data_IF_980663334014
#
_entry.id   IF_980663334014
#
_cell.length_a   1.000
_cell.length_b   1.000
_cell.length_c   1.000
_cell.angle_alpha   90.00
_cell.angle_beta   90.00
_cell.angle_gamma   90.00
#
_symmetry.space_group_name_H-M   'P 1'
#
loop_
_entity.id
_entity.type
_entity.pdbx_description
1 polymer ?
#
# COMPACT_ATOMS: atom_id res chain seq x y z
N UNK A 1 27.87 9.89 6.28
CA UNK A 1 26.55 10.13 5.64
C UNK A 1 25.49 9.13 5.55
N UNK A 2 25.91 8.39 4.79
CA UNK A 2 24.54 6.94 5.16
C UNK A 2 24.72 6.54 6.42
N UNK A 3 25.60 6.29 7.42
CA UNK A 3 24.91 6.01 8.69
C UNK A 3 24.21 6.78 9.60
N UNK A 4 23.74 8.42 9.27
CA UNK A 4 21.94 8.45 9.85
C UNK A 4 21.25 8.23 8.59
N UNK A 5 21.53 7.86 7.15
CA UNK A 5 19.90 7.87 6.47
C UNK A 5 19.04 7.67 6.71
N UNK A 6 17.72 8.25 6.94
CA UNK A 6 16.92 7.81 7.07
C UNK A 6 16.27 7.21 5.83
N UNK A 7 15.59 5.84 5.59
CA UNK A 7 15.26 5.50 4.34
C UNK A 7 13.86 6.06 4.29
N UNK A 8 12.94 5.71 5.33
CA UNK A 8 11.87 6.56 4.84
C UNK A 8 10.65 7.13 6.34
N UNK A 9 9.74 7.27 6.27
CA UNK A 9 8.72 7.86 7.49
C UNK A 9 7.88 6.55 7.86
N UNK A 10 7.30 6.24 9.14
CA UNK A 10 6.30 5.57 9.29
C UNK A 10 5.34 5.99 9.57
N UNK A 11 4.49 6.39 9.16
CA UNK A 11 3.36 7.14 9.20
C UNK A 11 2.17 6.86 10.35
N UNK A 12 2.11 5.36 10.87
CA UNK A 12 1.57 4.97 11.69
C UNK A 12 2.23 5.46 13.34
N UNK A 13 3.23 5.98 12.90
CA UNK A 13 4.24 6.08 14.09
C UNK A 13 3.92 7.40 14.80
N UNK A 14 3.63 7.75 13.87
CA UNK A 14 3.05 9.71 14.11
C UNK A 14 1.91 9.94 14.53
N UNK A 15 1.96 10.61 15.85
CA UNK A 15 0.29 11.08 16.53
C UNK A 15 0.16 12.62 16.31
N UNK A 16 1.49 13.46 15.66
CA UNK A 16 1.31 14.79 15.35
C UNK A 16 2.09 14.96 13.66
N UNK A 17 0.49 15.35 12.85
CA UNK A 17 0.35 14.85 11.18
C UNK A 17 1.57 16.73 11.10
N UNK A 18 1.45 17.18 11.56
CA UNK A 18 2.74 18.07 11.64
C UNK A 18 4.16 18.08 11.37
N UNK A 19 4.70 17.34 12.00
CA UNK A 19 5.92 16.14 12.77
C UNK A 19 5.52 15.22 11.29
N UNK A 20 5.04 14.15 11.50
CA UNK A 20 5.30 13.66 10.05
C UNK A 20 5.37 14.04 8.98
N UNK A 21 4.99 15.74 8.21
CA UNK A 21 4.81 16.17 6.64
C UNK A 21 6.98 16.97 7.22
N UNK A 22 6.82 17.40 8.26
CA UNK A 22 8.21 17.81 8.32
C UNK A 22 9.20 16.90 8.22
N UNK A 23 8.65 15.79 8.61
CA UNK A 23 9.83 14.47 8.64
C UNK A 23 9.93 13.95 7.33
N UNK A 24 8.85 14.17 6.74
CA UNK A 24 8.79 13.72 5.14
C UNK A 24 9.38 14.63 4.26
N UNK A 25 9.59 16.20 4.76
CA UNK A 25 10.55 16.88 3.72
C UNK A 25 11.83 16.67 4.29
N UNK A 26 12.06 16.38 5.28
CA UNK A 26 13.72 15.96 6.13
C UNK A 26 14.21 14.81 4.77
N UNK A 27 13.06 13.80 5.06
CA UNK A 27 13.32 12.68 4.07
C UNK A 27 13.34 12.73 2.78
N UNK A 28 12.85 13.97 2.13
CA UNK A 28 12.62 13.92 0.56
C UNK A 28 13.89 14.85 -0.08
N UNK A 29 14.78 15.79 1.16
CA UNK A 29 15.99 16.27 0.92
C UNK A 29 17.30 15.81 1.02
N UNK A 30 17.14 14.59 2.24
CA UNK A 30 18.08 13.96 2.22
C UNK A 30 18.42 12.63 0.73
N UNK A 31 17.34 12.26 0.11
CA UNK A 31 17.13 11.67 -0.87
C UNK A 31 17.51 11.79 -1.80
N UNK A 32 17.13 13.69 -2.10
CA UNK A 32 17.74 14.68 -3.19
C UNK A 32 19.38 14.76 -3.35
N UNK A 33 19.77 15.28 -1.92
CA UNK A 33 21.03 14.77 -1.34
C UNK A 33 22.13 14.09 -2.08
N UNK A 34 21.46 12.69 -1.69
CA UNK A 34 22.49 11.52 -1.48
C UNK A 34 22.38 11.59 -3.44
N UNK A 35 21.13 11.69 -4.51
CA UNK A 35 21.21 11.34 -5.29
C UNK A 35 22.03 12.60 -6.29
N UNK A 36 22.18 14.03 -6.08
CA UNK A 36 23.07 14.66 -6.53
C UNK A 36 24.08 14.42 -5.85
N UNK A 37 24.59 13.62 -5.14
CA UNK A 37 26.05 13.58 -4.98
C UNK A 37 26.45 12.56 -5.60
N UNK A 38 25.60 11.08 -5.86
CA UNK A 38 25.88 10.01 -6.64
C UNK A 38 26.21 10.49 -7.94
N UNK A 39 25.42 11.41 -8.32
CA UNK A 39 24.95 12.22 -10.03
C UNK A 39 26.68 12.48 -10.26
N UNK A 40 27.04 13.56 -9.10
CA UNK A 40 28.63 14.19 -9.41
C UNK A 40 29.63 13.17 -9.28
N UNK A 41 29.38 12.01 -8.80
CA UNK A 41 30.01 11.23 -8.17
C UNK A 41 30.59 9.60 -9.37
N UNK A 42 29.49 9.33 -9.64
CA UNK A 42 29.26 8.11 -10.70
C UNK A 42 29.06 8.73 -11.91
N UNK A 43 28.81 9.81 -11.80
CA UNK A 43 28.31 10.56 -13.38
C UNK A 43 27.44 9.07 -14.33
N UNK A 44 26.04 9.23 -13.93
CA UNK A 44 25.33 8.08 -14.33
C UNK A 44 25.18 7.99 -15.47
N UNK A 45 24.79 6.88 -16.35
CA UNK A 45 24.40 7.33 -17.74
C UNK A 45 22.60 7.21 -17.69
N UNK A 46 22.03 6.46 -16.62
CA UNK A 46 20.80 6.52 -16.46
C UNK A 46 20.33 6.56 -14.54
N UNK A 47 19.50 7.23 -14.53
CA UNK A 47 18.80 7.86 -13.02
C UNK A 47 17.67 7.47 -13.33
N UNK A 48 17.59 6.37 -12.45
CA UNK A 48 15.96 6.29 -11.19
C UNK A 48 16.09 6.17 -10.22
N UNK A 49 15.12 7.12 -9.69
CA UNK A 49 15.02 7.64 -8.53
C UNK A 49 13.56 7.53 -7.93
N UNK A 50 12.89 7.41 -6.94
CA UNK A 50 11.67 7.03 -6.40
C UNK A 50 11.72 8.11 -4.87
N UNK A 51 10.69 9.11 -4.98
CA UNK A 51 10.49 9.72 -3.51
C UNK A 51 9.16 9.07 -3.28
N UNK A 52 9.29 8.28 -1.94
CA UNK A 52 8.11 7.32 -1.14
C UNK A 52 7.05 8.46 -0.18
N UNK A 53 8.16 9.95 -0.07
CA UNK A 53 6.89 10.16 0.78
C UNK A 53 5.38 10.57 0.58
N UNK A 54 5.14 11.05 -0.69
CA UNK A 54 3.90 11.08 -0.98
C UNK A 54 3.09 10.34 -0.68
N UNK A 55 3.19 8.86 -0.95
CA UNK A 55 2.51 7.99 -0.41
C UNK A 55 2.49 7.72 1.36
N UNK A 56 3.10 7.95 1.88
CA UNK A 56 3.62 8.28 2.94
C UNK A 56 2.33 8.98 3.69
N UNK A 57 2.59 10.44 3.02
CA UNK A 57 1.66 11.59 3.44
C UNK A 57 0.10 11.51 3.09
N UNK A 58 0.03 10.80 1.69
CA UNK A 58 -1.72 10.65 1.60
C UNK A 58 -2.42 9.93 2.16
N UNK A 59 -2.00 8.40 3.10
CA UNK A 59 -2.48 7.42 3.77
C UNK A 59 -3.41 8.39 4.84
N UNK A 60 -2.19 8.88 5.53
CA UNK A 60 -3.09 9.78 6.93
C UNK A 60 -3.64 10.92 6.08
N UNK A 61 -3.27 12.16 4.77
CA UNK A 61 -3.53 13.05 5.10
C UNK A 61 -4.64 13.74 4.06
N UNK A 62 -5.17 12.82 3.23
CA UNK A 62 -6.03 12.69 1.91
C UNK A 62 -7.09 13.70 2.03
N UNK A 63 -7.66 13.30 2.89
CA UNK A 63 -8.80 14.17 3.55
C UNK A 63 -8.65 15.93 3.23
N UNK A 64 -7.11 16.39 3.72
CA UNK A 64 -6.49 17.51 3.66
C UNK A 64 -6.53 17.79 2.30
N UNK A 65 -6.25 17.22 0.99
CA UNK A 65 -5.94 17.39 -0.27
C UNK A 65 -7.09 17.32 -1.77
N UNK A 66 -8.07 16.44 -0.52
CA UNK A 66 -9.10 15.80 -1.01
C UNK A 66 -10.26 17.23 -1.09
N UNK A 67 -10.61 18.01 -2.31
CA UNK A 67 -11.72 18.49 -2.56
C UNK A 67 -12.90 18.57 -2.45
N UNK A 68 -13.44 17.49 -2.19
CA UNK A 68 -14.66 16.73 -1.85
C UNK A 68 -14.95 16.51 -0.10
N UNK A 69 -13.82 16.53 0.53
CA UNK A 69 -13.93 16.74 1.69
C UNK A 69 -14.23 17.88 2.78
N UNK A 70 -14.84 17.71 4.25
CA UNK A 70 -15.36 18.94 4.67
C UNK A 70 -13.58 19.50 5.42
N UNK A 71 -13.38 20.88 5.32
CA UNK A 71 -11.86 21.08 5.95
C UNK A 71 -12.21 21.48 7.39
N UNK A 72 -13.59 21.68 7.87
CA UNK A 72 -14.22 22.08 8.67
C UNK A 72 -13.45 22.34 10.49
N UNK A 73 -11.98 21.22 10.90
CA UNK A 73 -11.55 21.29 11.58
C UNK A 73 -10.08 22.41 11.88
N UNK A 74 -10.58 23.64 13.10
CA UNK A 74 -9.29 24.55 12.86
C UNK A 74 -7.90 23.94 13.32
N UNK A 75 -7.69 22.70 13.56
CA UNK A 75 -6.59 22.35 13.56
C UNK A 75 -6.04 21.50 12.38
N UNK A 76 -6.76 21.25 10.94
CA UNK A 76 -6.22 20.85 9.75
C UNK A 76 -5.32 21.88 8.68
N UNK A 77 -5.91 23.44 9.43
CA UNK A 77 -5.07 24.44 8.49
C UNK A 77 -4.00 24.72 8.68
N UNK A 78 -3.26 24.65 9.29
CA UNK A 78 -1.80 24.54 9.60
C UNK A 78 -1.06 23.66 9.08
N UNK A 79 -2.03 22.43 9.52
CA UNK A 79 -1.24 21.20 8.85
C UNK A 79 -1.37 21.51 7.22
N UNK A 80 -2.35 21.50 6.76
CA UNK A 80 -2.79 22.13 4.84
C UNK A 80 -1.62 22.71 4.54
N UNK A 81 -1.13 23.67 5.37
CA UNK A 81 -0.41 25.02 4.46
C UNK A 81 1.23 23.96 5.05
N UNK A 82 1.35 23.05 6.05
CA UNK A 82 2.66 22.55 6.17
C UNK A 82 2.71 21.46 4.50
N UNK A 83 1.54 20.62 3.97
CA UNK A 83 1.42 19.89 3.34
C UNK A 83 1.94 20.60 1.61
N UNK A 84 1.44 22.22 1.70
CA UNK A 84 1.50 22.90 0.79
C UNK A 84 3.04 22.95 0.82
N UNK A 85 3.96 23.48 1.55
CA UNK A 85 5.00 23.68 1.63
C UNK A 85 5.92 22.39 1.30
N UNK A 86 5.59 20.94 1.75
CA UNK A 86 6.35 19.83 1.49
C UNK A 86 5.93 19.73 -0.55
N UNK A 87 4.65 19.58 -0.77
CA UNK A 87 4.82 19.82 -2.29
C UNK A 87 5.71 21.03 -3.10
N UNK A 88 5.43 22.00 -2.78
CA UNK A 88 6.57 22.79 -3.15
C UNK A 88 8.18 22.76 -2.94
N UNK A 89 8.49 22.27 -1.63
CA UNK A 89 9.37 21.61 -1.51
C UNK A 89 10.05 20.36 -2.83
N UNK A 90 9.31 19.10 -2.56
CA UNK A 90 9.46 18.14 -3.94
C UNK A 90 9.67 18.55 -5.08
N UNK A 91 8.88 19.55 -5.62
CA UNK A 91 9.10 20.23 -6.87
C UNK A 91 10.63 20.98 -7.01
N UNK A 92 10.82 21.85 -6.09
CA UNK A 92 11.69 22.39 -6.39
C UNK A 92 13.41 21.21 -6.25
N UNK A 93 12.99 20.34 -5.34
CA UNK A 93 14.07 18.80 -5.33
C UNK A 93 13.91 18.04 -6.37
N UNK A 94 12.91 17.89 -7.45
CA UNK A 94 12.68 17.24 -8.59
C UNK A 94 13.74 18.35 -9.22
N UNK A 95 13.21 19.50 -9.57
CA UNK A 95 14.30 20.09 -10.41
C UNK A 95 15.51 20.47 -10.36
N UNK A 96 15.88 20.58 -9.08
CA UNK A 96 17.50 20.39 -8.46
C UNK A 96 18.20 19.12 -9.16
N UNK A 97 17.65 18.53 -9.24
CA UNK A 97 17.98 16.65 -9.83
C UNK A 97 17.86 16.72 -11.07
N UNK A 98 17.01 16.90 -11.44
CA UNK A 98 16.64 17.39 -13.19
C UNK A 98 17.65 18.35 -13.74
N UNK A 99 18.07 19.65 -13.11
CA UNK A 99 19.25 20.36 -13.35
C UNK A 99 20.53 20.10 -13.35
N UNK A 100 20.90 19.24 -12.26
CA UNK A 100 21.82 18.93 -12.27
C UNK A 100 22.37 17.33 -12.88
N UNK A 101 21.61 16.93 -13.18
CA UNK A 101 21.70 15.46 -14.00
C UNK A 101 21.93 15.85 -15.90
N UNK A 102 22.17 15.15 -16.34
CA UNK A 102 22.72 15.83 -18.05
C UNK A 102 21.44 15.69 -18.61
N UNK A 103 21.39 17.08 -19.84
CA UNK A 103 20.03 17.65 -20.42
C UNK A 103 19.65 15.85 -21.19
N UNK A 104 18.25 16.11 -21.49
CA UNK A 104 17.77 14.94 -21.87
C UNK A 104 16.55 14.61 -21.71
N UNK A 105 15.92 13.23 -22.13
CA UNK A 105 14.30 12.88 -21.27
C UNK A 105 14.31 12.47 -20.37
N UNK A 106 13.53 12.84 -19.21
CA UNK A 106 12.69 12.98 -18.06
C UNK A 106 11.46 12.20 -18.15
N UNK A 107 11.24 11.68 -17.47
CA UNK A 107 9.86 10.77 -17.15
C UNK A 107 9.72 11.04 -15.97
N UNK A 108 8.19 11.38 -15.24
CA UNK A 108 7.95 11.55 -13.85
C UNK A 108 6.98 10.98 -13.54
N UNK A 109 6.49 9.10 -12.90
CA UNK A 109 6.09 8.30 -13.01
C UNK A 109 5.68 8.10 -11.66
N UNK A 110 4.07 8.12 -11.52
CA UNK A 110 4.14 7.22 -10.40
C UNK A 110 3.49 5.64 -10.02
N UNK A 111 3.38 5.11 -9.60
CA UNK A 111 3.40 4.00 -9.88
C UNK A 111 2.28 3.43 -9.14
N UNK A 112 0.82 4.36 -8.48
CA UNK A 112 -0.46 4.16 -8.31
C UNK A 112 -0.63 5.44 -8.24
N UNK A 113 -2.18 5.52 -8.18
CA UNK A 113 -2.64 6.62 -8.02
C UNK A 113 -3.42 6.41 -6.15
N UNK A 114 -3.82 7.64 -5.75
CA UNK A 114 -4.34 7.50 -4.45
C UNK A 114 -6.09 8.39 -4.71
N UNK A 115 -6.35 8.16 -3.51
CA UNK A 115 -7.94 8.77 -3.95
C UNK A 115 -8.93 8.10 -2.00
N UNK A 116 -9.85 9.05 -1.81
CA UNK A 116 -10.47 8.59 -0.27
C UNK A 116 -10.51 7.31 0.00
N UNK A 117 -10.34 7.29 1.56
CA UNK A 117 -10.69 5.66 1.79
C UNK A 117 -11.77 5.74 2.82
N UNK A 118 -12.73 4.59 2.19
CA UNK A 118 -14.34 4.93 2.95
C UNK A 118 -14.11 3.93 4.25
N UNK A 119 -13.39 2.85 4.01
CA UNK A 119 -13.45 1.31 4.98
C UNK A 119 -12.26 1.01 4.62
N UNK A 120 -12.46 -0.63 5.66
CA UNK A 120 -11.06 -1.50 5.16
C UNK A 120 -12.29 -3.04 5.17
N UNK A 121 -12.05 -3.89 4.20
CA UNK A 121 -12.25 -5.03 4.17
C UNK A 121 -11.94 -6.38 4.86
N UNK A 122 -11.97 -7.19 5.46
CA UNK A 122 -11.14 -8.61 6.01
C UNK A 122 -11.48 -9.63 5.30
N UNK A 123 -10.97 -9.96 4.65
CA UNK A 123 -10.76 -11.39 3.83
C UNK A 123 -11.29 -12.25 4.40
N UNK A 124 -9.29 -12.53 4.99
CA UNK A 124 -10.06 -14.16 5.89
C UNK A 124 -10.54 -14.33 7.24
N UNK A 125 -11.50 -12.87 7.85
CA UNK A 125 -12.98 -13.38 8.50
C UNK A 125 -13.74 -13.48 7.56
N UNK A 126 -13.79 -12.80 6.00
CA UNK A 126 -15.08 -13.26 5.19
C UNK A 126 -15.21 -14.68 4.86
N UNK A 127 -13.81 -15.50 4.71
CA UNK A 127 -13.44 -16.98 4.47
C UNK A 127 -13.79 -17.95 5.43
N UNK A 128 -13.69 -17.04 6.79
CA UNK A 128 -13.61 -17.80 8.48
C UNK A 128 -15.21 -17.91 8.56
N UNK A 129 -16.16 -16.75 8.06
CA UNK A 129 -17.14 -17.11 8.25
C UNK A 129 -18.25 -17.88 7.90
N UNK A 130 -17.52 -18.20 6.49
CA UNK A 130 -18.13 -18.85 5.47
C UNK A 130 -17.20 -19.93 5.63
N UNK A 131 -17.01 -20.90 6.52
CA UNK A 131 -16.13 -21.95 6.67
C UNK A 131 -15.59 -22.85 5.59
N UNK A 132 -14.76 -21.10 5.14
CA UNK A 132 -13.81 -21.77 3.74
C UNK A 132 -12.27 -21.35 4.45
N UNK A 133 -11.70 -20.63 5.95
CA UNK A 133 -10.91 -20.52 6.46
C UNK A 133 -11.00 -21.36 7.59
N UNK A 134 -10.23 -22.19 8.46
CA UNK A 134 -9.97 -22.93 9.58
C UNK A 134 -9.06 -21.91 10.78
N UNK A 135 -9.24 -22.15 11.71
CA UNK A 135 -8.70 -21.35 12.92
C UNK A 135 -7.87 -22.53 14.09
N UNK A 136 -7.10 -22.55 14.19
CA UNK A 136 -6.43 -23.53 15.35
C UNK A 136 -7.11 -23.26 16.77
N UNK A 137 -7.35 -24.51 17.03
CA UNK A 137 -7.95 -25.07 18.47
C UNK A 137 -7.91 -23.93 19.85
N UNK A 138 -8.92 -23.81 20.82
CA UNK A 138 -8.36 -22.69 21.58
C UNK A 138 -8.04 -21.61 21.35
N UNK A 139 -7.85 -21.02 20.20
CA UNK A 139 -7.54 -19.19 19.84
C UNK A 139 -9.13 -18.58 20.17
N UNK A 140 -9.36 -18.08 20.79
CA UNK A 140 -10.18 -17.28 20.65
C UNK A 140 -10.07 -15.26 20.07
N UNK A 141 -10.22 -15.30 18.57
CA UNK A 141 -9.22 -14.35 18.29
C UNK A 141 -10.48 -13.12 18.38
N UNK A 142 -11.54 -13.42 19.17
CA UNK A 142 -12.56 -11.97 19.15
C UNK A 142 -11.96 -11.49 20.81
N UNK A 143 -11.39 -12.11 21.40
CA UNK A 143 -11.31 -11.91 22.53
C UNK A 143 -9.66 -11.29 22.25
N UNK A 144 -9.00 -11.86 21.84
CA UNK A 144 -7.80 -11.19 21.16
C UNK A 144 -7.94 -9.75 21.01
N UNK A 145 -8.87 -9.67 19.42
CA UNK A 145 -8.80 -8.60 19.02
C UNK A 145 -9.32 -7.80 20.20
N UNK A 146 -10.61 -7.94 20.66
CA UNK A 146 -11.28 -6.96 21.67
C UNK A 146 -9.83 -6.47 22.96
N UNK A 147 -9.19 -6.98 23.08
CA UNK A 147 -7.92 -6.53 23.88
C UNK A 147 -7.19 -5.55 23.41
N UNK A 148 -6.87 -6.02 21.80
CA UNK A 148 -5.86 -5.12 20.81
C UNK A 148 -6.54 -3.59 20.71
N UNK A 149 -7.94 -3.88 20.65
CA UNK A 149 -9.13 -3.10 20.49
C UNK A 149 -8.89 -1.58 21.55
N UNK A 150 -9.17 -2.45 22.71
CA UNK A 150 -9.04 -1.32 24.20
C UNK A 150 -7.40 -1.04 24.23
N UNK A 151 -6.22 -1.83 23.32
CA UNK A 151 -5.10 -1.11 23.73
C UNK A 151 -4.90 -0.22 22.58
N UNK A 152 -5.16 -0.47 21.63
CA UNK A 152 -5.26 0.78 20.48
C UNK A 152 -6.08 2.04 20.70
N UNK A 153 -7.31 2.14 21.36
CA UNK A 153 -7.56 3.23 21.34
C UNK A 153 -7.10 4.00 22.95
N UNK A 154 -6.93 3.66 23.89
CA UNK A 154 -5.52 3.62 25.08
C UNK A 154 -4.64 4.55 24.53
N UNK A 155 -3.53 3.81 23.51
CA UNK A 155 -2.66 4.51 23.13
C UNK A 155 -2.86 5.20 21.98
N UNK A 156 -4.09 5.62 21.19
CA UNK A 156 -4.22 6.84 20.56
C UNK A 156 -4.92 8.02 21.79
N UNK A 157 -5.68 7.50 22.90
CA UNK A 157 -5.48 8.64 23.90
C UNK A 157 -4.41 9.11 24.07
N UNK A 158 -3.54 8.65 24.54
CA UNK A 158 -2.54 8.62 25.26
C UNK A 158 -0.95 9.21 24.23
N UNK A 159 -0.95 9.25 23.19
CA UNK A 159 -0.31 10.06 21.90
C UNK A 159 -1.07 11.19 21.80
N UNK A 160 -2.49 11.44 21.33
CA UNK A 160 -3.30 12.89 21.65
C UNK A 160 -2.85 13.14 22.60
N UNK A 161 -2.85 12.86 23.93
CA UNK A 161 -2.41 13.79 25.18
C UNK A 161 -0.95 14.63 25.40
N UNK A 162 -0.40 13.74 24.20
CA UNK A 162 1.28 14.08 24.02
C UNK A 162 2.17 13.65 25.83
N UNK A 163 1.55 12.14 26.52
CA UNK A 163 1.91 11.89 27.16
C UNK A 163 2.56 10.30 27.02
N UNK A 164 2.27 9.93 25.65
CA UNK A 164 3.22 8.63 25.29
C UNK A 164 4.55 8.94 24.72
N UNK A 165 5.08 10.32 24.27
CA UNK A 165 6.56 10.29 24.36
C UNK A 165 7.33 10.26 26.09
N UNK A 166 7.32 11.26 26.69
CA UNK A 166 7.38 10.71 28.35
C UNK A 166 7.59 9.51 28.76
N UNK A 167 5.92 8.97 28.26
CA UNK A 167 6.56 7.74 28.92
C UNK A 167 6.52 6.60 28.21
N UNK A 168 6.83 6.65 26.96
CA UNK A 168 7.59 5.80 26.22
C UNK A 168 9.43 5.49 26.48
N UNK A 169 10.18 6.66 26.88
CA UNK A 169 11.62 6.61 27.33
C UNK A 169 11.54 6.26 28.79
N UNK A 170 10.56 6.69 29.72
CA UNK A 170 10.21 6.17 30.78
C UNK A 170 10.16 4.38 31.19
N UNK A 171 9.03 4.43 29.71
CA UNK A 171 8.40 2.72 29.74
C UNK A 171 9.63 1.78 29.46
N UNK A 172 10.45 2.11 28.77
CA UNK A 172 11.96 1.31 28.33
C UNK A 172 12.61 0.77 29.55
N UNK A 173 12.40 1.51 30.44
CA UNK A 173 13.87 1.59 31.34
C UNK A 173 13.07 0.65 32.63
N UNK A 174 11.24 1.00 32.71
CA UNK A 174 10.85 0.27 34.15
C UNK A 174 9.70 -0.49 33.64
N UNK A 175 9.50 -1.71 33.88
CA UNK A 175 8.36 -2.42 34.24
C UNK A 175 7.75 -2.82 32.83
N UNK A 176 7.58 -4.23 32.55
CA UNK A 176 6.88 -5.42 31.99
C UNK A 176 6.43 -4.78 30.78
N UNK A 177 6.43 -3.36 30.12
CA UNK A 177 6.03 -2.85 28.96
C UNK A 177 6.43 -3.92 27.90
N UNK A 178 7.28 -4.77 27.72
CA UNK A 178 7.76 -5.94 26.68
C UNK A 178 6.63 -6.98 26.29
N UNK A 179 6.14 -7.24 27.46
CA UNK A 179 4.62 -7.98 27.34
C UNK A 179 3.59 -7.19 26.56
N UNK A 180 3.69 -5.72 26.54
CA UNK A 180 2.66 -5.20 26.38
C UNK A 180 2.83 -5.20 24.65
N UNK A 181 3.91 -4.60 24.42
CA UNK A 181 4.29 -5.01 23.26
C UNK A 181 4.46 -5.87 22.64
N UNK A 182 4.50 -6.99 23.19
CA UNK A 182 4.07 -8.80 23.01
C UNK A 182 2.83 -8.73 22.25
N UNK A 183 2.22 -8.09 22.91
CA UNK A 183 0.42 -8.16 22.74
C UNK A 183 -0.03 -7.73 20.98
N UNK A 184 0.99 -6.36 20.82
CA UNK A 184 0.37 -5.12 20.14
C UNK A 184 1.34 -6.11 18.53
N UNK A 185 2.45 -6.29 18.71
CA UNK A 185 3.58 -7.64 18.20
C UNK A 185 2.40 -9.05 17.49
N UNK A 186 2.01 -9.58 18.50
CA UNK A 186 1.07 -10.18 18.18
C UNK A 186 -0.37 -10.04 17.47
N UNK A 187 -0.65 -8.71 17.98
CA UNK A 187 -1.67 -8.23 16.60
C UNK A 187 -1.14 -8.08 14.93
N UNK A 188 0.50 -7.30 14.81
CA UNK A 188 0.72 -7.77 13.45
C UNK A 188 0.49 -9.11 13.31
N UNK A 189 0.62 -10.13 14.16
CA UNK A 189 0.26 -11.59 13.95
C UNK A 189 -0.82 -12.26 13.36
N UNK A 190 -2.11 -11.08 13.82
CA UNK A 190 -3.23 -11.89 13.81
C UNK A 190 -3.52 -11.78 11.75
N UNK A 191 -3.00 -10.51 10.95
CA UNK A 191 -2.61 -10.63 9.66
C UNK A 191 -1.59 -12.00 8.71
N UNK A 192 -0.87 -12.32 10.13
CA UNK A 192 -0.29 -13.81 9.94
C UNK A 192 -1.03 -14.92 9.24
N UNK A 193 -0.35 -15.75 8.80
CA UNK A 193 -1.17 -17.06 8.42
C UNK A 193 -0.61 -17.88 9.62
N UNK A 194 0.06 -17.60 10.91
CA UNK A 194 0.26 -18.33 12.08
C UNK A 194 -0.80 -19.13 12.51
N UNK A 195 -2.02 -18.48 12.64
CA UNK A 195 -3.12 -19.23 13.43
C UNK A 195 -4.45 -19.59 12.45
N UNK A 196 -3.98 -19.75 10.75
CA UNK A 196 -4.67 -20.65 10.28
C UNK A 196 -4.52 -22.53 10.54
N UNK A 197 -5.17 -22.90 10.72
CA UNK A 197 -5.50 -24.21 10.86
C UNK A 197 -5.17 -25.00 9.34
N UNK A 198 -4.55 -24.96 8.52
CA UNK A 198 -4.12 -25.66 7.12
C UNK A 198 -4.81 -26.43 6.72
N UNK A 199 -4.74 -27.83 7.44
CA UNK A 199 -5.69 -29.31 7.10
C UNK A 199 -7.33 -28.52 7.40
N UNK A 200 -7.81 -27.43 7.79
CA UNK A 200 -9.53 -27.27 7.41
C UNK A 200 -9.24 -25.82 6.63
N UNK A 201 -8.93 -25.34 5.57
CA UNK A 201 -8.88 -23.88 5.37
C UNK A 201 -8.37 -24.45 3.82
N UNK A 202 -9.48 -24.22 3.34
CA UNK A 202 -9.90 -24.69 1.64
C UNK A 202 -9.45 -22.92 1.09
N UNK A 203 -9.28 -21.79 2.02
CA UNK A 203 -8.95 -20.60 1.10
C UNK A 203 -8.41 -19.74 2.27
N UNK A 204 -7.31 -19.10 1.38
CA UNK A 204 -6.74 -17.87 2.24
C UNK A 204 -6.78 -16.28 1.92
N UNK A 205 -6.50 -16.01 2.07
CA UNK A 205 -5.61 -14.60 1.87
C UNK A 205 -4.53 -14.25 3.11
N UNK A 206 -3.21 -13.30 2.12
CA UNK A 206 -2.00 -13.10 2.99
C UNK A 206 -1.50 -11.72 3.16
N UNK A 207 -0.88 -10.94 3.82
CA UNK A 207 -0.17 -9.64 3.74
C UNK A 207 0.88 -9.72 2.21
N UNK A 208 0.40 -9.15 1.20
CA UNK A 208 1.29 -8.72 0.08
C UNK A 208 1.26 -6.76 -0.09
N UNK A 209 2.76 -6.94 -0.19
CA UNK A 209 2.53 -5.17 -1.43
C UNK A 209 2.87 -5.87 -2.63
N UNK A 210 2.03 -4.89 -2.95
CA UNK A 210 0.79 -3.84 -2.63
C UNK A 210 -0.61 -4.26 -2.29
N UNK A 211 -1.57 -3.49 -2.15
CA UNK A 211 -2.67 -3.63 -1.13
C UNK A 211 -3.84 -4.36 -2.48
N UNK A 212 -3.48 -5.47 -3.26
CA UNK A 212 -4.54 -6.09 -4.18
C UNK A 212 -5.55 -7.05 -2.77
N UNK A 213 -6.68 -6.79 -3.07
CA UNK A 213 -8.03 -7.84 -2.51
C UNK A 213 -7.49 -8.83 -3.16
N UNK A 214 -6.79 -9.86 -2.23
CA UNK A 214 -7.07 -11.31 -3.46
C UNK A 214 -7.23 -12.58 -2.43
N UNK A 215 -7.60 -13.33 -2.79
CA UNK A 215 -7.55 -14.86 -2.01
C UNK A 215 -6.47 -15.95 -3.21
N UNK A 216 -6.15 -16.85 -2.24
CA UNK A 216 -5.29 -17.84 -2.47
C UNK A 216 -6.41 -19.33 -2.28
N UNK A 217 -6.42 -20.06 -3.27
CA UNK A 217 -6.67 -21.98 -2.64
C UNK A 217 -5.67 -22.66 -2.29
N UNK A 218 -5.63 -23.02 -1.17
CA UNK A 218 -5.16 -24.35 -0.53
C UNK A 218 -5.40 -25.47 -0.92
N UNK A 219 -4.20 -25.41 -2.39
CA UNK A 219 -3.98 -26.37 -3.23
C UNK A 219 -3.16 -27.35 -2.86
N UNK A 220 -3.58 -28.68 -3.24
CA UNK A 220 -2.55 -30.03 -2.68
C UNK A 220 -1.33 -30.12 -3.13
N UNK A 221 -1.52 -29.37 -4.91
CA UNK A 221 -0.24 -29.31 -5.78
C UNK A 221 0.55 -28.60 -5.51
N UNK A 222 0.41 -26.79 -4.85
CA UNK A 222 1.19 -25.60 -4.82
C UNK A 222 1.10 -25.50 -3.48
N UNK A 223 0.44 -25.75 -2.18
CA UNK A 223 0.86 -25.36 -0.95
C UNK A 223 1.25 -26.26 -0.62
N UNK A 224 2.46 -26.40 0.51
CA UNK A 224 2.79 -27.34 1.56
C UNK A 224 1.91 -27.75 2.53
N UNK A 225 0.67 -27.26 2.72
CA UNK A 225 -0.58 -28.19 3.58
C UNK A 225 -1.75 -27.75 2.63
N UNK A 226 -1.48 -28.03 1.46
CA UNK A 226 -2.90 -27.85 0.79
C UNK A 226 -3.80 -28.98 1.08
N UNK A 227 -5.08 -29.05 0.75
CA UNK A 227 -6.30 -29.49 0.88
C UNK A 227 -7.09 -29.51 -0.34
N UNK A 228 -6.89 -28.55 -1.35
CA UNK A 228 -7.79 -28.41 -2.29
C UNK A 228 -7.47 -29.59 -2.93
N UNK A 229 -7.88 -30.58 -3.70
CA UNK A 229 -7.33 -31.01 -4.96
C UNK A 229 -7.80 -30.75 -6.43
N UNK A 230 -7.21 -30.60 -6.93
CA UNK A 230 -7.42 -30.08 -8.79
C UNK A 230 -8.71 -30.14 -9.41
N UNK A 231 -9.57 -31.03 -8.88
CA UNK A 231 -10.60 -31.83 -9.24
C UNK A 231 -11.25 -30.70 -8.19
N UNK A 232 -11.56 -30.40 -7.30
CA UNK A 232 -12.11 -29.40 -6.79
C UNK A 232 -11.83 -27.91 -6.88
N UNK A 233 -11.08 -27.65 -7.79
CA UNK A 233 -10.56 -25.92 -7.66
C UNK A 233 -11.81 -25.28 -8.07
N UNK A 234 -12.44 -25.70 -8.95
CA UNK A 234 -13.57 -24.66 -9.67
C UNK A 234 -14.84 -24.63 -8.50
N UNK A 235 -14.88 -25.67 -7.87
CA UNK A 235 -15.64 -25.80 -6.88
C UNK A 235 -15.36 -24.47 -5.75
N UNK A 236 -14.43 -24.80 -4.65
CA UNK A 236 -13.60 -24.10 -3.95
C UNK A 236 -13.84 -22.50 -4.26
N UNK A 237 -13.18 -21.93 -5.70
CA UNK A 237 -13.42 -20.87 -6.46
C UNK A 237 -14.75 -20.24 -7.06
N UNK A 238 -15.70 -21.02 -6.77
CA UNK A 238 -16.63 -20.14 -6.80
C UNK A 238 -17.09 -20.15 -5.90
N UNK A 239 -17.30 -20.85 -4.19
CA UNK A 239 -17.46 -20.75 -2.96
C UNK A 239 -16.74 -19.44 -2.24
N UNK A 240 -15.54 -19.06 -3.18
CA UNK A 240 -14.73 -18.04 -2.78
C UNK A 240 -15.67 -16.70 -3.28
N UNK A 241 -16.14 -16.78 -4.49
CA UNK A 241 -16.81 -15.42 -5.22
C UNK A 241 -17.99 -15.54 -4.69
N UNK A 242 -18.63 -16.66 -4.54
CA UNK A 242 -19.95 -16.87 -3.69
C UNK A 242 -19.85 -15.72 -2.51
N UNK A 243 -19.29 -16.20 -2.15
CA UNK A 243 -19.32 -15.62 -0.24
C UNK A 243 -18.43 -13.97 -0.21
N UNK A 244 -17.72 -13.42 -1.26
CA UNK A 244 -17.53 -12.20 -1.39
C UNK A 244 -18.50 -11.03 -1.84
N UNK A 245 -19.12 -12.07 -3.07
CA UNK A 245 -20.11 -11.22 -3.50
C UNK A 245 -21.72 -10.95 -2.40
N UNK A 246 -21.93 -12.30 -1.30
CA UNK A 246 -22.71 -12.23 -0.64
C UNK A 246 -22.12 -11.25 0.41
N UNK A 247 -20.90 -10.89 0.93
CA UNK A 247 -20.70 -9.65 1.78
C UNK A 247 -20.87 -8.22 1.18
N UNK A 248 -20.91 -8.25 -0.13
CA UNK A 248 -21.05 -7.18 -1.23
C UNK A 248 -22.54 -6.63 -0.41
N UNK A 249 -23.29 -7.80 -0.89
CA UNK A 249 -24.82 -7.51 -0.43
C UNK A 249 -24.95 -7.14 0.94
N UNK A 250 -24.75 -8.00 1.57
CA UNK A 250 -24.71 -7.73 3.34
C UNK A 250 -24.41 -6.14 4.20
N UNK A 251 -23.14 -5.57 3.03
CA UNK A 251 -22.50 -4.27 3.40
C UNK A 251 -22.97 -3.19 2.48
N UNK A 252 -23.74 -3.23 1.40
CA UNK A 252 -24.43 -2.44 0.25
C UNK A 252 -23.24 -1.89 -0.41
N UNK A 253 -21.86 -2.57 -0.68
CA UNK A 253 -20.61 -2.28 -1.50
C UNK A 253 -21.05 -2.49 -3.01
N UNK A 254 -19.83 -2.14 -3.48
CA UNK A 254 -19.98 -3.05 -4.78
C UNK A 254 -18.43 -3.68 -4.69
N UNK A 255 -18.71 -4.80 -5.02
CA UNK A 255 -17.63 -6.07 -5.12
C UNK A 255 -17.70 -6.89 -6.56
N UNK A 256 -16.44 -6.62 -7.70
CA UNK A 256 -16.10 -7.17 -8.27
C UNK A 256 -15.11 -8.01 -8.49
N UNK A 257 -15.45 -8.85 -8.86
CA UNK A 257 -14.23 -10.46 -8.56
C UNK A 257 -13.68 -10.52 -9.84
N UNK A 258 -12.36 -10.87 -9.92
CA UNK A 258 -11.66 -11.57 -10.94
C UNK A 258 -11.17 -12.48 -11.09
N UNK A 259 -11.08 -13.67 -11.87
CA UNK A 259 -9.97 -14.50 -12.03
C UNK A 259 -9.21 -14.12 -12.36
N UNK A 260 -7.94 -15.32 -12.01
CA UNK A 260 -6.50 -14.84 -12.10
C UNK A 260 -6.17 -14.74 -13.44
N UNK A 261 -6.98 -15.73 -14.31
CA UNK A 261 -6.57 -15.59 -15.69
C UNK A 261 -7.23 -14.60 -16.63
N UNK A 262 -8.08 -13.43 -15.94
CA UNK A 262 -8.69 -12.48 -16.73
C UNK A 262 -7.68 -10.98 -15.83
N UNK A 263 -6.81 -11.04 -15.17
CA UNK A 263 -5.96 -10.00 -14.73
C UNK A 263 -4.63 -10.19 -14.89
N UNK A 264 -3.84 -11.74 -15.50
CA UNK A 264 -2.36 -11.91 -15.48
C UNK A 264 -3.02 -13.09 -16.48
N UNK A 265 -1.39 -12.83 -17.49
CA UNK A 265 -0.97 -13.72 -18.43
C UNK A 265 0.49 -14.39 -18.70
N UNK A 266 1.15 -15.39 -19.19
CA UNK A 266 2.38 -15.91 -19.06
C UNK A 266 2.57 -17.05 -18.26
N UNK A 267 3.72 -17.19 -18.28
CA UNK A 267 4.10 -18.61 -17.46
C UNK A 267 4.02 -19.07 -16.34
N UNK A 268 4.33 -17.66 -15.18
CA UNK A 268 4.01 -17.48 -14.13
C UNK A 268 2.46 -17.40 -13.22
N UNK A 269 1.40 -17.68 -14.25
CA UNK A 269 -0.05 -17.31 -14.23
C UNK A 269 -0.35 -18.29 -13.21
N UNK A 270 0.35 -19.39 -12.81
CA UNK A 270 -0.06 -20.49 -11.52
C UNK A 270 0.36 -20.14 -10.09
N UNK A 271 0.86 -18.99 -10.11
CA UNK A 271 1.54 -18.30 -8.83
C UNK A 271 1.03 -17.37 -8.74
N UNK A 272 -0.26 -16.70 -9.73
CA UNK A 272 -0.89 -15.57 -8.94
C UNK A 272 -2.12 -16.41 -8.14
N UNK A 273 -2.49 -14.68 -7.33
CA UNK A 273 -3.85 -15.39 -6.42
C UNK A 273 -4.97 -15.48 -7.49
N UNK A 274 -5.65 -16.83 -7.06
CA UNK A 274 -6.79 -17.51 -8.09
C UNK A 274 -8.13 -16.32 -7.98
N UNK A 275 -8.56 -15.82 -7.02
CA UNK A 275 -9.03 -15.04 -6.60
C UNK A 275 -8.46 -13.87 -6.66
N UNK A 276 -8.94 -12.31 -7.06
CA UNK A 276 -8.96 -11.00 -7.37
C UNK A 276 -10.56 -10.11 -7.19
N UNK A 277 -10.42 -9.01 -6.23
CA UNK A 277 -11.11 -8.16 -6.16
C UNK A 277 -11.28 -6.45 -5.84
N UNK A 278 -12.45 -6.29 -6.48
CA UNK A 278 -12.49 -4.62 -6.03
C UNK A 278 -13.62 -4.70 -4.87
N UNK A 279 -13.62 -3.26 -4.23
CA UNK A 279 -14.29 -3.03 -3.54
C UNK A 279 -14.64 -1.54 -3.27
N UNK A 280 -15.67 -1.13 -3.85
CA UNK A 280 -15.94 0.32 -4.18
C UNK A 280 -15.22 1.02 -5.07
N UNK A 281 -14.70 0.05 -5.68
CA UNK A 281 -13.47 1.17 -7.40
C UNK A 281 -12.41 1.35 -6.51
N UNK A 282 -12.10 0.33 -5.49
CA UNK A 282 -10.85 0.76 -4.36
C UNK A 282 -10.70 1.45 -3.57
N UNK A 283 -12.13 2.43 -3.20
CA UNK A 283 -11.75 3.15 -2.34
C UNK A 283 -12.00 2.59 -0.47
N UNK A 284 -12.33 0.88 -0.74
CA UNK A 284 -12.12 0.01 0.39
C UNK A 284 -10.78 -0.81 -0.03
N UNK A 285 -10.23 -0.24 1.39
CA UNK A 285 -8.79 -1.16 1.60
C UNK A 285 -9.01 -2.34 2.00
N UNK A 286 -7.93 -3.69 1.86
CA UNK A 286 -7.91 -5.03 2.35
C UNK A 286 -6.92 -5.43 3.57
N UNK A 287 -7.76 -6.12 4.04
CA UNK A 287 -6.82 -6.91 5.17
C UNK A 287 -7.05 -8.38 5.59
N UNK A 288 -5.74 -9.15 5.80
CA UNK A 288 -6.31 -10.42 5.84
C UNK A 288 -6.22 -10.64 7.34
N UNK A 289 -6.60 -10.07 8.38
CA UNK A 289 -6.61 -9.92 9.52
C UNK A 289 -8.11 -11.22 10.15
N UNK A 290 -7.93 -11.89 11.09
CA UNK A 290 -8.64 -12.56 11.79
C UNK A 290 -9.77 -11.97 12.76
N UNK A 291 -10.63 -11.71 12.90
CA UNK A 291 -11.54 -12.61 14.50
C UNK A 291 -12.29 -10.82 14.71
N UNK A 292 -12.31 -9.95 13.76
CA UNK A 292 -13.37 -9.07 13.71
C UNK A 292 -14.75 -9.05 13.84
N UNK A 293 -15.64 -8.50 14.24
CA UNK A 293 -16.98 -8.66 14.43
C UNK A 293 -17.80 -8.03 13.09
N UNK A 294 -16.96 -7.77 12.42
CA UNK A 294 -17.70 -6.97 11.45
C UNK A 294 -16.51 -7.31 9.67
N UNK A 295 -17.21 -7.71 8.59
CA UNK A 295 -15.99 -7.77 7.51
C UNK A 295 -15.84 -6.88 6.75
N UNK A 296 -16.38 -5.64 7.13
CA UNK A 296 -16.19 -3.68 6.88
C UNK A 296 -16.38 -2.79 7.67
N UNK A 297 -15.15 -2.17 7.97
CA UNK A 297 -15.41 -1.34 8.91
C UNK A 297 -14.12 -0.36 8.96
N UNK A 298 -13.81 0.36 10.22
CA UNK A 298 -12.26 1.07 10.29
C UNK A 298 -11.13 -0.11 10.81
N UNK A 299 -10.60 0.43 10.25
CA UNK A 299 -8.75 -0.60 10.81
C UNK A 299 -8.60 0.20 11.60
N UNK A 300 -8.98 -0.28 12.90
CA UNK A 300 -8.58 0.04 14.46
C UNK A 300 -7.11 0.16 14.84
N UNK A 301 -5.99 0.13 14.11
CA UNK A 301 -4.67 0.61 14.06
C UNK A 301 -4.41 1.74 13.63
N UNK A 302 -5.50 2.06 12.47
CA UNK A 302 -4.83 3.33 12.00
C UNK A 302 -6.55 3.57 11.39
N UNK A 303 -7.41 4.25 12.67
CA UNK A 303 -8.21 5.45 12.63
C UNK A 303 -8.27 6.51 11.50
N UNK A 304 -6.97 6.92 11.26
CA UNK A 304 -6.28 8.25 10.53
C UNK A 304 -6.27 7.72 9.32
N UNK A 305 -6.25 6.75 8.63
CA UNK A 305 -6.35 6.86 7.51
C UNK A 305 -7.40 7.57 6.41
N UNK A 306 -6.70 8.26 5.94
CA UNK A 306 -8.48 9.17 4.86
C UNK A 306 -7.97 8.58 3.58
N UNK A 307 -6.51 8.57 3.01
CA UNK A 307 -6.27 7.91 2.12
C UNK A 307 -6.26 6.33 1.38
N UNK A 308 -6.04 6.02 0.67
CA UNK A 308 -5.67 4.92 -0.12
C UNK A 308 -5.16 4.70 -1.33
N UNK A 309 -4.36 3.91 -1.68
CA UNK A 309 -4.70 3.26 -3.37
C UNK A 309 -5.36 3.44 -4.52
N UNK A 310 -5.12 4.13 -5.71
CA UNK A 310 -5.82 4.00 -7.03
C UNK A 310 -5.10 3.39 -8.14
N UNK A 311 -5.77 2.47 -8.75
CA UNK A 311 -5.17 2.44 -10.25
C UNK A 311 -4.62 3.70 -11.50
N UNK A 312 -5.20 4.47 -10.91
CA UNK A 312 -4.69 6.03 -11.90
C UNK A 312 -3.64 6.73 -11.50
N UNK A 313 -2.47 7.40 -11.72
CA UNK A 313 -1.59 8.19 -11.33
C UNK A 313 -1.21 9.02 -11.45
N UNK A 314 -0.04 9.24 -12.12
CA UNK A 314 0.56 10.61 -13.17
C UNK A 314 1.42 10.23 -13.60
N UNK A 315 1.48 10.65 -15.02
CA UNK A 315 2.82 11.08 -15.87
C UNK A 315 2.95 12.37 -16.11
N UNK A 316 3.97 12.48 -16.23
CA UNK A 316 4.75 13.71 -17.10
C UNK A 316 5.96 13.01 -17.34
N UNK A 317 6.40 13.53 -19.02
CA UNK A 317 7.60 14.07 -19.73
C UNK A 317 8.24 15.28 -20.11
N UNK A 318 9.21 15.64 -19.97
CA UNK A 318 10.02 16.89 -20.07
C UNK A 318 11.89 16.56 -20.37
N UNK A 319 11.88 17.51 -21.41
CA UNK A 319 13.33 17.47 -21.80
C UNK A 319 13.80 17.81 -23.26
N UNK A 320 14.84 18.69 -23.30
CA UNK A 320 15.62 18.60 -24.97
C UNK A 320 15.03 17.67 -26.53
N UNK A 321 14.99 16.48 -25.31
CA UNK A 321 14.71 15.51 -26.25
C UNK A 321 13.35 15.12 -26.48
N UNK A 322 12.48 15.94 -26.00
CA UNK A 322 10.99 14.93 -25.69
C UNK A 322 10.44 15.47 -27.22
N UNK A 323 9.62 14.32 -28.05
CA UNK A 323 9.44 14.54 -29.22
C UNK A 323 8.54 15.11 -29.33
N UNK A 324 7.31 15.45 -28.73
CA UNK A 324 6.25 16.18 -28.65
C UNK A 324 5.30 16.88 -27.50
N UNK A 325 4.94 17.90 -27.29
CA UNK A 325 4.33 18.33 -26.29
C UNK A 325 2.72 17.93 -25.93
N UNK A 326 2.03 17.14 -26.98
CA UNK A 326 1.06 16.61 -26.73
C UNK A 326 0.89 15.31 -25.62
N UNK A 327 0.36 15.24 -24.72
CA UNK A 327 0.43 14.06 -23.78
C UNK A 327 -0.38 13.24 -24.19
N UNK A 328 -0.11 12.25 -23.87
CA UNK A 328 -0.87 10.80 -24.38
C UNK A 328 -2.37 10.87 -23.12
N UNK A 329 -3.41 10.02 -23.93
CA UNK A 329 -4.42 10.26 -23.72
C UNK A 329 -4.52 9.33 -21.65
N UNK A 330 -3.62 7.88 -22.23
CA UNK A 330 -3.12 7.26 -20.85
C UNK A 330 -2.50 6.84 -21.71
N UNK A 331 -1.25 6.34 -20.29
CA UNK A 331 -0.32 5.25 -20.20
C UNK A 331 -0.04 4.47 -19.40
N UNK A 332 0.17 3.25 -20.12
CA UNK A 332 0.35 2.12 -19.03
C UNK A 332 1.72 2.29 -18.20
N UNK A 333 2.04 1.71 -16.99
CA UNK A 333 3.18 1.67 -16.46
C UNK A 333 4.35 1.04 -16.87
N UNK A 334 3.91 -0.22 -17.91
CA UNK A 334 4.34 -1.12 -18.23
C UNK A 334 5.48 -0.59 -19.08
N UNK A 335 4.55 1.19 -20.08
CA UNK A 335 5.02 1.11 -20.79
C UNK A 335 6.38 2.02 -20.81
N UNK A 336 6.64 2.28 -19.57
CA UNK A 336 7.78 3.04 -19.08
C UNK A 336 9.20 2.13 -19.23
N UNK A 337 9.20 1.26 -18.91
CA UNK A 337 10.61 0.29 -19.40
C UNK A 337 11.01 0.18 -21.03
N UNK A 338 9.87 -0.16 -21.53
CA UNK A 338 10.52 -0.42 -23.32
C UNK A 338 10.54 1.13 -24.09
N UNK A 339 9.88 1.95 -23.37
CA UNK A 339 10.15 3.37 -23.92
C UNK A 339 11.52 4.05 -23.56
N UNK A 340 11.85 3.79 -22.11
CA UNK A 340 13.68 3.95 -21.84
C UNK A 340 14.51 2.91 -22.43
N UNK A 341 14.44 1.76 -22.46
CA UNK A 341 15.23 0.90 -23.59
C UNK A 341 15.39 1.59 -25.22
N UNK A 342 14.22 1.74 -25.60
CA UNK A 342 13.94 2.73 -27.30
C UNK A 342 14.83 3.74 -26.88
N UNK A 343 14.79 5.18 -26.23
CA UNK A 343 15.45 5.95 -26.13
C UNK A 343 17.09 5.53 -25.70
N UNK A 344 17.37 4.85 -25.60
CA UNK A 344 19.33 4.13 -25.43
C UNK A 344 18.97 3.23 -26.48
N UNK A 345 18.72 3.14 -27.55
CA UNK A 345 18.72 2.58 -29.05
C UNK A 345 19.13 0.77 -28.13
N UNK A 346 18.43 0.38 -27.05
CA UNK A 346 18.31 -0.81 -26.79
C UNK A 346 17.08 -1.52 -27.48
N UNK A 347 16.84 -2.74 -27.75
CA UNK A 347 16.25 -4.00 -28.22
C UNK A 347 15.28 -4.03 -27.42
N UNK A 348 13.90 -3.66 -26.93
CA UNK A 348 13.06 -4.15 -26.26
C UNK A 348 13.00 -5.31 -26.05
N UNK A 349 12.78 -6.47 -25.36
CA UNK A 349 12.95 -7.95 -25.31
C UNK A 349 11.32 -8.86 -26.02
N UNK A 350 11.10 -9.32 -26.44
CA UNK A 350 9.84 -10.00 -26.69
C UNK A 350 8.70 -10.07 -25.38
N UNK A 351 9.50 -10.26 -24.35
CA UNK A 351 8.62 -10.80 -22.80
C UNK A 351 8.56 -9.64 -22.30
N UNK A 352 8.15 -8.59 -22.78
CA UNK A 352 8.02 -6.99 -22.16
C UNK A 352 6.32 -6.87 -22.65
N UNK A 353 5.92 -6.72 -21.67
CA UNK A 353 4.35 -6.64 -22.16
C UNK A 353 3.98 -5.33 -22.35
N UNK A 354 4.38 -3.95 -21.87
CA UNK A 354 4.18 -2.44 -22.65
C UNK A 354 5.20 -1.92 -23.75
N UNK A 355 4.52 -1.13 -24.17
CA UNK A 355 5.00 -0.66 -25.87
C UNK A 355 5.67 0.78 -25.51
N UNK A 356 6.62 1.08 -25.85
CA UNK A 356 7.46 2.65 -25.95
C UNK A 356 6.21 3.22 -26.79
N UNK A 357 6.11 4.32 -25.69
CA UNK A 357 5.67 5.42 -25.56
C UNK A 357 5.63 6.42 -26.30
N UNK A 358 5.11 6.32 -27.86
CA UNK A 358 5.60 7.34 -28.97
C UNK A 358 5.46 9.01 -29.18
N UNK A 359 4.52 9.65 -28.36
CA UNK A 359 4.98 10.79 -28.24
C UNK A 359 6.11 11.47 -27.49
N UNK A 360 6.36 10.48 -26.48
CA UNK A 360 7.89 11.58 -26.14
C UNK A 360 8.80 10.65 -26.54
N UNK A 361 8.96 9.67 -26.70
CA UNK A 361 10.35 9.32 -28.12
C UNK A 361 10.59 10.72 -29.70
N UNK A 362 11.39 11.05 -29.81
CA UNK A 362 11.64 11.74 -31.04
C UNK A 362 12.44 11.43 -32.07
#
# INVERSE_FOLDING_TARGET
ELKHYRLDVIEWAYFDEAHLVKDAITVARRRARLALKLIRLMEPDFLFLVFTTPDRIFHPLWSLVDPSSDPSDAGKEKVAELLNRYWLELDGLVSKVIEAFRPGLTLVVSDHGFGPKEATFFTNECLRRNGLLGIKKGLKPQATISLCHLMALAYNVLGKAGIFYNLYSLANEAVGLRKLWSCVIKYFDMASLTHVDWKSTYAFSCAHTPVFNHVYLNLADREPDGVVPASKYEEVREAVIGCLLDAGKEYGVRIRVHRREEVYSGPYLHMAPDVLFEVNDGSVEFNPSLGFPYLLGPYFTDPRTTGTHRPYGIFLAYGPDLASNSAPSEVSIYDVMPTVLEYYGIEVPEDVDGKPIRPVLG
#
